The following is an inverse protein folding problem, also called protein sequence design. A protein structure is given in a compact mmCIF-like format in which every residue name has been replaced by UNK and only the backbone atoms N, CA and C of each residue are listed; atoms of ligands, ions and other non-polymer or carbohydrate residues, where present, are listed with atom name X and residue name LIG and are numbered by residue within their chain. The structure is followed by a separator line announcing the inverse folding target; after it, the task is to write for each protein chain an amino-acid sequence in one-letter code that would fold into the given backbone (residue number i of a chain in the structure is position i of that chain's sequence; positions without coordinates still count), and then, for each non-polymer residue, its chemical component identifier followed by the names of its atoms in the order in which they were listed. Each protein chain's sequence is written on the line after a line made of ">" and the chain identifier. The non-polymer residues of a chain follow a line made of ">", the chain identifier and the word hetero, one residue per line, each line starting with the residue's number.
data_IF_387840257119
#
_entry.id   IF_387840257119
#
_cell.length_a   1.000
_cell.length_b   1.000
_cell.length_c   1.000
_cell.angle_alpha   90.00
_cell.angle_beta   90.00
_cell.angle_gamma   90.00
#
_symmetry.space_group_name_H-M   'P 1'
#
loop_
_entity.id
_entity.type
_entity.pdbx_description
1 polymer ?
#
# COMPACT_ATOMS: atom_id res chain seq x y z
N UNK A 1 -21.66 24.53 -19.36
CA UNK A 1 -21.42 24.02 -20.69
C UNK A 1 -19.90 23.36 -20.93
N UNK A 2 -20.29 22.05 -20.89
CA UNK A 2 -19.07 21.03 -21.43
C UNK A 2 -18.26 21.54 -22.47
N UNK A 3 -17.03 22.11 -22.27
CA UNK A 3 -15.92 22.23 -23.92
C UNK A 3 -15.02 20.79 -23.86
N UNK A 4 -15.07 20.79 -25.09
CA UNK A 4 -14.08 19.63 -25.84
C UNK A 4 -12.52 20.26 -25.96
N UNK A 5 -11.50 20.19 -25.70
CA UNK A 5 -10.41 20.99 -26.36
C UNK A 5 -9.29 19.91 -26.54
N UNK A 6 -8.74 20.12 -27.84
CA UNK A 6 -7.30 19.13 -28.10
C UNK A 6 -6.21 19.87 -27.72
N UNK A 7 -5.28 19.72 -27.19
CA UNK A 7 -4.15 20.15 -26.64
C UNK A 7 -3.07 20.02 -27.94
N UNK A 8 -2.74 20.40 -28.34
CA UNK A 8 -1.62 20.98 -28.91
C UNK A 8 -0.33 21.26 -28.56
N UNK A 9 1.39 21.55 -28.59
CA UNK A 9 2.00 21.53 -28.23
C UNK A 9 1.97 23.18 -27.49
N UNK A 10 1.46 24.48 -28.48
CA UNK A 10 1.76 25.42 -28.14
C UNK A 10 -0.36 25.97 -28.35
N UNK A 11 -0.94 25.20 -28.31
CA UNK A 11 -2.37 25.96 -28.48
C UNK A 11 -3.06 24.68 -28.12
N UNK A 12 -4.42 25.34 -27.55
CA UNK A 12 -5.82 24.28 -26.96
C UNK A 12 -6.99 25.06 -27.95
N UNK A 13 -7.37 23.92 -28.70
CA UNK A 13 -8.31 23.95 -30.02
C UNK A 13 -9.52 23.69 -29.35
N UNK A 14 -10.45 24.46 -29.18
CA UNK A 14 -11.78 23.90 -28.98
C UNK A 14 -12.70 23.12 -29.95
N UNK A 15 -12.94 22.09 -30.10
CA UNK A 15 -13.64 20.90 -30.83
C UNK A 15 -15.06 20.53 -30.80
N UNK A 16 -15.54 20.35 -31.53
CA UNK A 16 -17.51 20.12 -30.92
C UNK A 16 -17.22 18.51 -31.07
N UNK A 17 -16.54 17.68 -31.57
CA UNK A 17 -17.16 16.02 -30.95
C UNK A 17 -15.24 15.18 -31.49
N UNK A 18 -15.68 14.22 -30.49
CA UNK A 18 -13.99 13.45 -30.81
C UNK A 18 -14.66 12.34 -31.53
N UNK A 19 -14.02 11.53 -31.79
CA UNK A 19 -13.54 10.35 -32.59
C UNK A 19 -13.15 9.06 -31.48
N UNK A 20 -13.41 7.67 -31.86
CA UNK A 20 -12.39 6.71 -31.15
C UNK A 20 -10.85 7.01 -31.68
N UNK A 21 -10.36 6.67 -30.41
CA UNK A 21 -8.62 6.69 -31.09
C UNK A 21 -8.16 7.78 -30.58
N UNK A 22 -9.09 9.08 -30.45
CA UNK A 22 -8.32 10.33 -30.40
C UNK A 22 -8.38 10.69 -28.70
N UNK A 23 -7.40 11.56 -28.30
CA UNK A 23 -7.29 11.78 -26.93
C UNK A 23 -7.70 13.21 -26.84
N UNK A 24 -8.78 13.97 -25.83
CA UNK A 24 -8.51 15.41 -25.78
C UNK A 24 -9.31 15.50 -23.85
N UNK A 25 -9.39 16.86 -24.02
CA UNK A 25 -10.01 17.58 -22.58
C UNK A 25 -11.32 17.77 -22.65
N UNK A 26 -11.43 17.44 -21.40
CA UNK A 26 -13.29 17.54 -21.60
C UNK A 26 -13.19 18.34 -20.37
N UNK A 27 -13.57 20.01 -20.17
CA UNK A 27 -14.19 20.54 -19.18
C UNK A 27 -15.22 20.69 -18.62
N UNK A 28 -15.06 20.31 -16.93
CA UNK A 28 -16.72 20.49 -16.74
C UNK A 28 -17.78 19.56 -16.15
N UNK A 29 -16.42 18.31 -16.09
CA UNK A 29 -16.85 17.17 -15.15
C UNK A 29 -16.56 17.04 -13.69
N UNK A 30 -17.10 17.00 -12.62
CA UNK A 30 -17.26 17.22 -11.29
C UNK A 30 -16.66 16.02 -10.87
N UNK A 31 -17.22 15.01 -10.86
CA UNK A 31 -16.71 13.76 -10.62
C UNK A 31 -16.10 12.73 -11.12
N UNK A 32 -15.50 13.24 -12.22
CA UNK A 32 -14.40 12.18 -12.88
C UNK A 32 -13.05 12.01 -12.19
N UNK A 33 -12.53 11.10 -12.27
CA UNK A 33 -11.10 10.96 -11.68
C UNK A 33 -10.52 10.09 -12.79
N UNK A 34 -8.68 10.29 -12.37
CA UNK A 34 -7.88 9.13 -13.33
C UNK A 34 -8.22 7.81 -13.46
N UNK A 35 -8.57 7.28 -14.25
CA UNK A 35 -8.90 5.52 -14.47
C UNK A 35 -11.04 5.74 -14.17
N UNK A 36 -11.55 6.64 -14.32
CA UNK A 36 -12.76 6.29 -14.68
C UNK A 36 -13.20 6.06 -16.22
N UNK A 37 -14.49 5.21 -16.23
CA UNK A 37 -14.84 5.11 -17.95
C UNK A 37 -15.40 5.94 -18.19
N UNK A 38 -15.76 6.71 -18.60
CA UNK A 38 -17.21 7.45 -19.48
C UNK A 38 -18.13 7.38 -20.56
N UNK A 39 -19.00 7.10 -20.05
CA UNK A 39 -19.92 6.42 -21.08
C UNK A 39 -21.41 7.87 -21.22
N UNK A 40 -21.77 7.57 -22.70
CA UNK A 40 -22.74 8.64 -23.10
C UNK A 40 -23.84 8.48 -22.83
N UNK A 41 -24.40 7.35 -22.19
CA UNK A 41 -26.01 7.03 -21.45
C UNK A 41 -25.93 5.49 -20.50
N UNK A 42 -26.45 5.11 -19.98
CA UNK A 42 -26.41 4.16 -18.93
C UNK A 42 -27.04 2.90 -19.80
N UNK A 43 -27.49 3.51 -20.84
CA UNK A 43 -28.60 2.68 -22.37
C UNK A 43 -27.07 2.15 -23.18
N UNK A 44 -26.25 3.20 -23.74
CA UNK A 44 -25.21 2.49 -24.67
C UNK A 44 -24.51 1.31 -23.50
N UNK A 45 -23.64 2.06 -21.94
CA UNK A 45 -23.19 1.06 -21.39
C UNK A 45 -24.12 -0.50 -21.07
N UNK A 46 -25.42 -0.56 -21.16
CA UNK A 46 -25.72 -1.78 -21.11
C UNK A 46 -25.80 -2.28 -23.05
N UNK A 47 -26.40 -1.62 -23.86
CA UNK A 47 -26.29 -2.38 -24.95
C UNK A 47 -24.17 -2.74 -25.57
N UNK A 48 -23.55 -2.07 -25.02
CA UNK A 48 -22.13 -2.43 -25.06
C UNK A 48 -21.89 -4.00 -24.29
N UNK A 49 -22.37 -3.65 -23.57
CA UNK A 49 -22.30 -4.84 -21.89
C UNK A 49 -22.83 -6.40 -22.67
N UNK A 50 -23.91 -6.19 -23.40
CA UNK A 50 -24.93 -7.08 -24.14
C UNK A 50 -23.40 -7.90 -25.20
N UNK A 51 -23.21 -6.76 -25.90
CA UNK A 51 -22.49 -7.52 -27.28
C UNK A 51 -21.16 -8.21 -26.77
N UNK A 52 -20.39 -7.57 -25.44
CA UNK A 52 -19.32 -8.13 -25.13
C UNK A 52 -19.79 -9.64 -24.26
N UNK A 53 -20.71 -9.48 -23.82
CA UNK A 53 -21.19 -10.97 -23.41
C UNK A 53 -21.53 -11.99 -24.60
N UNK A 54 -22.11 -11.06 -25.87
CA UNK A 54 -21.77 -12.36 -27.07
C UNK A 54 -20.77 -12.96 -27.68
N UNK A 55 -19.87 -12.10 -27.28
CA UNK A 55 -18.77 -12.93 -27.83
C UNK A 55 -17.51 -13.39 -26.75
N UNK A 56 -18.22 -13.26 -25.57
CA UNK A 56 -17.00 -14.49 -24.45
C UNK A 56 -18.24 -15.58 -24.28
N UNK A 57 -19.52 -16.05 -24.80
CA UNK A 57 -19.87 -17.30 -25.03
C UNK A 57 -19.35 -18.73 -24.79
N UNK A 58 -18.65 -18.91 -24.08
CA UNK A 58 -18.34 -20.20 -22.78
C UNK A 58 -17.93 -20.06 -21.77
N UNK A 59 -19.22 -19.13 -20.72
CA UNK A 59 -19.26 -19.47 -19.48
C UNK A 59 -19.93 -18.79 -18.64
N UNK A 60 -21.22 -19.04 -18.22
CA UNK A 60 -21.83 -18.38 -16.83
C UNK A 60 -23.00 -17.09 -16.61
N UNK A 61 -24.49 -16.89 -16.86
CA UNK A 61 -24.92 -16.05 -16.74
C UNK A 61 -24.75 -15.58 -15.33
N UNK A 62 -25.07 -13.90 -15.44
CA UNK A 62 -25.58 -13.53 -14.02
C UNK A 62 -25.99 -12.31 -15.02
N UNK A 63 -27.93 -11.71 -14.21
CA UNK A 63 -28.01 -10.73 -14.54
C UNK A 63 -27.84 -9.28 -13.52
N UNK A 64 -28.60 -8.35 -13.10
CA UNK A 64 -28.04 -7.00 -13.43
C UNK A 64 -26.96 -6.13 -14.00
N UNK A 65 -27.47 -5.14 -14.39
CA UNK A 65 -26.29 -4.12 -14.87
C UNK A 65 -25.14 -4.30 -14.80
N UNK A 66 -24.45 -5.18 -15.55
CA UNK A 66 -23.17 -5.27 -16.14
C UNK A 66 -22.43 -3.73 -16.47
N UNK A 67 -22.19 -3.11 -15.35
CA UNK A 67 -21.61 -1.69 -16.05
C UNK A 67 -20.25 -2.19 -16.73
N UNK A 68 -20.02 -1.62 -18.03
CA UNK A 68 -18.63 -2.07 -18.67
C UNK A 68 -18.00 -1.44 -17.89
N UNK A 69 -16.66 -1.75 -17.33
CA UNK A 69 -15.67 -1.16 -16.59
C UNK A 69 -14.37 -1.46 -17.57
N UNK A 70 -13.90 -0.58 -18.17
CA UNK A 70 -12.85 -0.39 -19.08
C UNK A 70 -11.80 -0.90 -17.62
N UNK A 71 -10.58 -2.07 -18.57
CA UNK A 71 -9.34 -1.99 -17.31
C UNK A 71 -9.07 -0.38 -17.18
N UNK A 72 -8.96 -0.34 -15.48
CA UNK A 72 -8.45 0.68 -15.23
C UNK A 72 -7.12 1.06 -15.46
N UNK A 73 -6.76 1.97 -14.30
CA UNK A 73 -4.88 1.90 -14.36
C UNK A 73 -4.60 1.63 -13.22
N UNK A 74 -3.90 0.77 -13.11
CA UNK A 74 -2.78 0.24 -11.93
C UNK A 74 -2.30 1.04 -11.32
N UNK A 75 -2.75 1.71 -10.16
CA UNK A 75 -2.01 2.56 -9.06
C UNK A 75 -0.95 1.34 -8.47
N UNK A 76 0.24 1.82 -8.13
CA UNK A 76 1.55 0.92 -7.13
C UNK A 76 1.06 1.60 -5.47
N UNK A 77 1.15 0.64 -4.86
CA UNK A 77 0.89 1.19 -3.64
C UNK A 77 2.09 1.98 -3.13
N UNK A 78 2.01 3.03 -2.16
CA UNK A 78 3.10 3.95 -1.85
C UNK A 78 4.21 3.48 -0.74
N UNK A 79 5.18 3.67 -0.83
CA UNK A 79 6.54 3.20 -0.20
C UNK A 79 7.20 3.81 0.98
N UNK A 80 6.44 5.45 0.41
CA UNK A 80 7.25 6.24 1.63
C UNK A 80 6.19 7.23 2.39
N UNK A 81 7.30 6.91 3.43
CA UNK A 81 5.62 7.82 4.64
C UNK A 81 6.09 9.16 5.24
N UNK A 82 5.17 10.12 5.36
CA UNK A 82 5.80 11.12 5.89
C UNK A 82 4.77 11.70 6.62
N UNK A 83 4.88 12.42 7.98
CA UNK A 83 3.95 12.73 8.82
C UNK A 83 3.88 14.77 7.93
N UNK A 84 2.67 14.83 7.99
CA UNK A 84 2.88 16.54 7.70
C UNK A 84 1.32 17.11 8.61
N UNK A 85 2.38 18.67 9.16
CA UNK A 85 1.65 19.13 10.14
C UNK A 85 1.41 20.78 9.50
N UNK A 86 0.50 21.66 9.98
CA UNK A 86 -0.07 22.57 9.17
C UNK A 86 0.95 23.24 10.50
N UNK A 87 1.24 24.60 9.94
CA UNK A 87 1.67 25.73 10.86
C UNK A 87 0.81 25.94 12.18
N UNK A 88 -0.26 25.79 12.13
CA UNK A 88 -1.06 26.31 13.19
C UNK A 88 -2.71 25.32 13.10
N UNK A 89 -3.15 24.90 14.14
CA UNK A 89 -4.59 24.49 14.27
C UNK A 89 -5.78 24.90 13.01
N UNK A 90 -5.57 26.84 12.66
CA UNK A 90 -6.38 27.46 12.04
C UNK A 90 -6.42 27.21 10.71
N UNK A 91 -4.81 26.35 9.78
CA UNK A 91 -4.78 26.13 9.23
C UNK A 91 -5.40 24.28 8.47
N UNK A 92 -5.43 23.89 9.22
CA UNK A 92 -5.58 22.48 9.09
C UNK A 92 -6.80 22.34 8.40
N UNK A 93 -7.80 22.80 8.19
CA UNK A 93 -8.93 22.43 7.35
C UNK A 93 -8.46 23.13 5.64
N UNK A 94 -7.74 23.91 5.97
CA UNK A 94 -6.99 24.51 4.16
C UNK A 94 -6.07 22.96 3.96
N UNK A 95 -5.46 22.79 4.61
CA UNK A 95 -4.46 21.43 4.53
C UNK A 95 -5.58 20.43 4.15
N UNK A 96 -6.36 19.70 4.92
CA UNK A 96 -6.77 18.94 4.28
C UNK A 96 -7.70 19.13 3.16
N UNK A 97 -8.38 20.15 2.96
CA UNK A 97 -8.76 20.84 1.36
C UNK A 97 -7.61 20.34 0.59
N UNK A 98 -6.39 21.08 0.51
CA UNK A 98 -5.67 20.96 -0.41
C UNK A 98 -5.18 19.38 -0.58
N UNK A 99 -4.99 18.27 0.02
CA UNK A 99 -4.42 17.48 0.59
C UNK A 99 -5.69 16.26 -0.38
N UNK A 100 -6.57 16.71 -0.07
CA UNK A 100 -8.02 16.17 -0.94
C UNK A 100 -7.92 16.68 -2.48
N UNK A 101 -7.12 17.60 -2.80
CA UNK A 101 -7.66 17.97 -4.22
C UNK A 101 -5.76 17.63 -5.23
N UNK A 102 -5.18 17.21 -4.14
CA UNK A 102 -4.05 16.56 -4.73
C UNK A 102 -4.16 15.32 -4.85
N UNK A 103 -5.02 14.39 -4.08
CA UNK A 103 -5.04 13.27 -4.66
C UNK A 103 -6.13 12.62 -5.20
N UNK A 104 -7.01 13.28 -5.69
CA UNK A 104 -7.77 13.49 -6.46
C UNK A 104 -7.29 13.65 -8.31
N UNK A 105 -5.85 14.51 -7.95
CA UNK A 105 -5.64 14.38 -9.25
C UNK A 105 -4.39 13.46 -9.20
N UNK A 106 -3.92 13.14 -8.76
CA UNK A 106 -2.80 12.19 -8.43
C UNK A 106 -3.38 10.99 -7.41
N UNK A 107 -3.92 9.92 -7.91
CA UNK A 107 -4.17 8.84 -7.40
C UNK A 107 -3.44 7.57 -6.29
N UNK A 108 -1.96 8.21 -7.09
CA UNK A 108 -0.76 7.84 -5.90
C UNK A 108 0.15 7.61 -4.59
N UNK A 109 -0.63 9.70 -4.73
CA UNK A 109 -0.83 9.87 -3.94
C UNK A 109 -1.96 9.33 -2.65
N UNK A 110 -1.36 9.20 -1.49
CA UNK A 110 -2.68 8.38 -0.70
C UNK A 110 -2.36 9.09 1.16
N UNK A 111 -3.26 9.87 0.91
CA UNK A 111 -3.49 10.38 2.73
C UNK A 111 -4.11 9.19 3.84
N UNK A 112 -3.12 9.12 4.95
CA UNK A 112 -4.13 8.52 5.87
C UNK A 112 -3.70 9.26 7.63
N UNK A 113 -4.94 9.29 8.33
CA UNK A 113 -5.04 9.84 9.32
C UNK A 113 -4.56 8.27 10.45
N UNK A 114 -3.86 8.65 11.46
CA UNK A 114 -2.98 7.93 12.25
C UNK A 114 -4.15 7.74 13.36
N UNK A 115 -5.27 7.11 13.92
CA UNK A 115 -5.83 6.80 14.92
C UNK A 115 -5.72 6.74 15.98
N UNK A 116 -4.03 6.55 16.98
CA UNK A 116 -3.29 6.50 17.75
C UNK A 116 -2.80 8.05 17.99
N UNK A 117 -2.52 8.42 17.22
CA UNK A 117 -1.54 9.75 17.12
C UNK A 117 -1.95 10.81 16.72
N UNK A 118 -3.49 11.12 15.61
CA UNK A 118 -4.06 12.11 15.52
C UNK A 118 -2.97 12.54 13.87
N UNK A 119 -2.22 12.54 13.60
CA UNK A 119 -1.40 12.85 12.82
C UNK A 119 -1.45 12.49 11.30
N UNK A 120 -1.40 13.33 10.13
CA UNK A 120 -1.85 13.00 9.09
C UNK A 120 -0.34 12.96 8.59
N UNK A 121 -0.79 11.45 7.69
CA UNK A 121 0.64 10.90 6.94
C UNK A 121 0.12 10.68 5.19
N UNK A 122 1.07 11.71 4.96
CA UNK A 122 1.41 11.36 3.73
C UNK A 122 2.10 9.85 3.22
N UNK A 123 1.02 9.24 2.17
CA UNK A 123 1.88 8.44 1.54
C UNK A 123 2.37 8.61 -0.51
N UNK A 124 3.65 8.59 -0.32
CA UNK A 124 4.33 8.81 -1.44
C UNK A 124 5.13 7.66 -2.21
N UNK A 125 5.22 7.42 -3.47
CA UNK A 125 5.89 6.48 -4.63
C UNK A 125 7.34 6.79 -4.04
N UNK A 126 8.31 8.03 -3.91
CA UNK A 126 9.37 8.73 -3.74
C UNK A 126 9.42 9.97 -2.81
N UNK A 127 10.64 10.02 -2.73
CA UNK A 127 11.25 11.11 -1.69
C UNK A 127 11.04 12.44 -3.01
N UNK A 128 11.08 12.16 -4.16
CA UNK A 128 11.02 13.45 -4.88
C UNK A 128 9.55 13.93 -4.82
N UNK A 129 8.80 12.51 -4.99
CA UNK A 129 7.18 12.91 -5.42
C UNK A 129 6.79 13.60 -3.72
N UNK A 130 7.17 13.66 -2.39
CA UNK A 130 6.54 14.16 -1.64
C UNK A 130 7.44 15.84 -1.35
N UNK A 131 8.63 16.04 -2.00
CA UNK A 131 9.35 17.27 -1.78
C UNK A 131 8.01 18.39 -2.94
N UNK A 132 8.38 17.56 -3.95
CA UNK A 132 6.79 18.47 -5.30
C UNK A 132 5.65 18.49 -4.92
N UNK A 133 5.22 17.69 -3.99
CA UNK A 133 3.94 17.77 -3.45
C UNK A 133 4.03 18.82 -1.98
N UNK A 134 5.18 19.00 -1.58
CA UNK A 134 5.20 20.15 -0.38
C UNK A 134 5.64 21.10 -0.69
N UNK A 135 6.11 21.50 -2.00
CA UNK A 135 6.11 22.89 -2.78
C UNK A 135 4.89 23.12 -3.49
N UNK A 136 3.88 22.30 -4.08
CA UNK A 136 2.54 22.56 -4.56
C UNK A 136 1.72 23.11 -3.47
N UNK A 137 1.67 22.52 -2.65
CA UNK A 137 0.77 23.26 -1.33
C UNK A 137 1.42 24.28 -1.12
N UNK A 138 2.66 24.71 -0.88
CA UNK A 138 3.09 26.26 -0.78
C UNK A 138 2.75 27.06 -1.45
N UNK A 139 3.40 26.77 -2.90
CA UNK A 139 2.72 27.56 -3.80
C UNK A 139 1.11 27.77 -4.40
N UNK A 140 0.35 26.45 -4.56
CA UNK A 140 -0.78 26.90 -5.21
C UNK A 140 -1.85 26.97 -3.69
N UNK A 141 -1.49 26.75 -2.88
CA UNK A 141 -2.31 26.49 -1.63
C UNK A 141 -1.81 27.76 -0.60
N UNK A 142 -0.80 28.29 -0.39
CA UNK A 142 -0.08 29.26 0.27
C UNK A 142 -0.37 28.66 2.02
N UNK A 143 -0.13 27.27 1.96
CA UNK A 143 -0.27 26.65 3.24
C UNK A 143 1.25 26.04 3.64
N UNK A 144 1.98 26.71 4.41
CA UNK A 144 3.64 26.21 4.74
C UNK A 144 3.34 25.15 5.91
N UNK A 145 3.35 23.75 5.34
CA UNK A 145 3.26 22.81 6.09
C UNK A 145 4.73 22.64 6.74
N UNK A 146 5.05 21.89 7.41
CA UNK A 146 6.21 21.07 8.20
C UNK A 146 6.21 19.84 7.68
N UNK A 147 6.99 19.00 7.04
CA UNK A 147 7.17 17.57 6.73
C UNK A 147 8.31 16.96 7.77
N UNK A 148 7.38 15.88 8.51
CA UNK A 148 8.62 14.66 9.06
C UNK A 148 9.65 13.84 8.67
N UNK A 149 10.37 13.43 9.19
CA UNK A 149 11.48 12.54 9.05
C UNK A 149 10.73 11.53 8.11
N UNK A 150 11.26 11.32 6.90
CA UNK A 150 11.03 10.03 5.74
C UNK A 150 11.22 9.11 6.30
N UNK A 151 10.09 8.02 6.45
CA UNK A 151 9.81 6.26 6.80
C UNK A 151 9.54 5.28 5.90
N UNK A 152 10.05 4.09 5.69
CA UNK A 152 10.34 3.59 4.79
C UNK A 152 8.95 2.46 4.91
N UNK A 153 8.24 1.79 4.61
CA UNK A 153 6.71 0.73 4.33
C UNK A 153 7.60 -0.49 4.76
N UNK A 154 7.84 -0.46 6.18
CA UNK A 154 8.37 -1.76 7.00
C UNK A 154 6.92 -3.10 7.13
N UNK A 155 7.20 -4.50 6.92
CA UNK A 155 5.99 -5.15 7.02
C UNK A 155 6.80 -6.31 7.70
N UNK A 156 5.99 -6.98 8.56
CA UNK A 156 6.32 -8.47 9.31
C UNK A 156 5.71 -9.47 8.62
N UNK A 157 6.77 -10.85 9.29
CA UNK A 157 6.08 -11.79 8.83
C UNK A 157 6.81 -12.60 10.04
N UNK A 158 6.29 -13.61 9.48
CA UNK A 158 6.40 -15.12 10.25
C UNK A 158 7.06 -16.43 10.16
N UNK A 159 8.30 -16.92 10.57
CA UNK A 159 9.27 -17.77 10.33
C UNK A 159 8.68 -19.40 10.20
N UNK A 160 8.05 -19.12 11.21
CA UNK A 160 7.44 -20.92 12.09
C UNK A 160 6.15 -21.04 11.67
N UNK A 161 5.56 -21.97 12.41
CA UNK A 161 3.85 -22.33 12.32
C UNK A 161 3.86 -22.52 14.08
N UNK A 162 3.08 -21.89 14.39
CA UNK A 162 2.83 -22.15 15.85
C UNK A 162 1.53 -21.60 16.04
N UNK A 163 1.30 -22.72 17.18
CA UNK A 163 -0.35 -22.93 17.71
C UNK A 163 -0.62 -22.36 19.00
N UNK A 164 -1.47 -21.70 19.21
CA UNK A 164 -1.66 -21.29 20.78
C UNK A 164 -2.91 -21.41 21.31
N UNK A 165 -3.44 -21.81 22.21
CA UNK A 165 -4.95 -21.73 22.82
C UNK A 165 -4.69 -20.76 23.88
N UNK A 166 -5.60 -19.38 23.87
CA UNK A 166 -5.70 -18.84 24.94
C UNK A 166 -7.14 -18.32 25.31
N UNK A 167 -7.17 -18.24 27.13
CA UNK A 167 -8.22 -18.06 27.24
C UNK A 167 -8.91 -16.20 27.85
N UNK A 168 -9.63 -15.27 27.50
CA UNK A 168 -10.05 -14.42 28.10
C UNK A 168 -11.13 -14.75 29.31
N UNK A 169 -10.79 -14.14 30.40
CA UNK A 169 -11.72 -14.07 31.59
C UNK A 169 -11.55 -12.65 31.73
N UNK A 170 -12.94 -11.68 31.49
CA UNK A 170 -13.15 -10.24 32.18
C UNK A 170 -14.81 -10.14 32.31
N UNK A 171 -14.65 -9.95 33.62
CA UNK A 171 -15.90 -9.09 33.82
C UNK A 171 -16.41 -7.87 33.78
N UNK A 172 -17.44 -7.74 32.68
CA UNK A 172 -17.77 -6.34 31.94
C UNK A 172 -19.35 -6.62 33.08
N UNK A 173 -19.53 -4.95 33.89
CA UNK A 173 -20.50 -5.13 34.10
C UNK A 173 -20.78 -6.17 35.35
N UNK A 174 -22.21 -6.58 35.40
CA UNK A 174 -22.14 -8.15 36.54
C UNK A 174 -22.11 -8.83 35.57
N UNK A 175 -21.50 -9.10 34.68
CA UNK A 175 -21.54 -10.55 33.60
C UNK A 175 -20.48 -11.03 33.33
N UNK A 176 -20.08 -12.38 33.90
CA UNK A 176 -18.61 -13.11 33.43
C UNK A 176 -18.68 -13.50 31.94
N UNK A 177 -17.80 -13.36 31.35
CA UNK A 177 -17.06 -13.72 29.98
C UNK A 177 -16.31 -14.39 29.90
N UNK A 178 -16.25 -15.33 29.55
CA UNK A 178 -15.26 -16.55 29.51
C UNK A 178 -15.13 -17.13 27.76
N UNK A 179 -13.89 -16.46 27.37
CA UNK A 179 -13.92 -17.31 25.67
C UNK A 179 -12.75 -17.74 25.96
N UNK A 180 -12.69 -18.83 25.09
CA UNK A 180 -11.18 -19.65 24.63
C UNK A 180 -11.21 -19.70 23.29
N UNK A 181 -10.06 -19.65 22.39
CA UNK A 181 -9.53 -19.36 21.36
C UNK A 181 -8.58 -20.46 21.05
N UNK A 182 -8.57 -21.18 20.24
CA UNK A 182 -7.53 -21.86 19.92
C UNK A 182 -7.17 -21.56 17.84
N UNK A 183 -6.03 -21.59 17.83
CA UNK A 183 -5.22 -20.79 16.48
C UNK A 183 -4.23 -21.58 16.32
N UNK A 184 -3.96 -21.66 14.91
CA UNK A 184 -2.76 -22.09 14.38
C UNK A 184 -2.35 -20.65 13.33
N UNK A 185 -1.03 -20.29 13.30
CA UNK A 185 -0.25 -19.72 12.10
C UNK A 185 0.46 -20.64 11.37
N UNK A 186 0.77 -19.89 10.48
CA UNK A 186 1.59 -20.75 8.96
C UNK A 186 2.07 -19.67 8.06
N UNK A 187 3.16 -19.32 7.71
CA UNK A 187 3.79 -18.78 7.00
C UNK A 187 3.42 -19.16 5.40
N UNK A 188 3.12 -18.12 4.28
CA UNK A 188 3.22 -18.62 3.52
C UNK A 188 3.71 -17.27 2.72
N UNK A 189 3.92 -18.27 1.37
CA UNK A 189 4.94 -17.84 0.17
C UNK A 189 4.11 -16.30 -0.33
N UNK A 190 3.05 -15.80 -0.35
CA UNK A 190 2.46 -14.78 -0.97
C UNK A 190 2.09 -13.83 -0.18
N UNK A 191 2.23 -12.63 -0.74
CA UNK A 191 1.54 -11.45 -0.42
C UNK A 191 0.42 -11.20 0.31
N UNK A 192 -0.45 -12.46 0.38
CA UNK A 192 -2.09 -12.20 0.77
C UNK A 192 -1.71 -12.74 2.35
N UNK A 193 -2.50 -12.52 3.20
CA UNK A 193 -3.24 -12.49 4.28
C UNK A 193 -4.35 -13.24 4.66
N UNK A 194 -4.49 -14.90 4.98
CA UNK A 194 -5.80 -15.13 4.31
C UNK A 194 -5.98 -16.08 5.86
N UNK A 195 -7.59 -15.80 6.33
CA UNK A 195 -7.88 -16.63 7.53
C UNK A 195 -8.99 -17.52 7.31
N UNK A 196 -8.74 -18.53 7.56
CA UNK A 196 -9.39 -20.05 7.07
C UNK A 196 -9.95 -20.39 8.64
N UNK A 197 -11.35 -21.18 8.24
CA UNK A 197 -12.03 -21.74 9.36
C UNK A 197 -11.98 -23.03 9.07
N UNK A 198 -11.83 -23.86 10.19
CA UNK A 198 -12.41 -25.07 9.81
C UNK A 198 -13.70 -25.82 9.58
N UNK A 199 -13.86 -26.54 8.60
CA UNK A 199 -15.67 -27.03 8.36
C UNK A 199 -16.59 -26.79 9.33
N UNK A 200 -15.85 -28.01 10.76
CA UNK A 200 -16.47 -27.83 11.79
C UNK A 200 -16.87 -26.68 13.00
N UNK A 201 -15.96 -25.33 12.27
CA UNK A 201 -16.69 -24.71 13.03
C UNK A 201 -17.47 -23.65 12.45
N UNK A 202 -17.41 -24.01 11.36
CA UNK A 202 -18.25 -23.12 10.31
C UNK A 202 -19.58 -23.35 10.39
N UNK A 203 -20.00 -24.37 10.40
CA UNK A 203 -20.87 -24.97 11.03
C UNK A 203 -21.97 -24.60 12.22
N UNK A 204 -21.11 -24.32 13.15
CA UNK A 204 -21.50 -23.96 14.87
C UNK A 204 -21.43 -23.03 15.02
N UNK A 205 -21.11 -21.99 14.13
CA UNK A 205 -20.98 -20.23 14.90
C UNK A 205 -21.73 -19.26 14.00
N UNK A 206 -22.59 -18.66 14.98
CA UNK A 206 -23.52 -17.64 14.23
C UNK A 206 -22.79 -16.82 13.12
N UNK A 207 -23.64 -15.60 12.62
CA UNK A 207 -22.71 -15.17 11.38
C UNK A 207 -21.61 -13.80 11.80
N UNK A 208 -22.52 -13.59 13.07
CA UNK A 208 -22.09 -11.95 13.80
C UNK A 208 -21.10 -12.50 14.61
N UNK A 209 -20.38 -13.81 15.23
CA UNK A 209 -19.10 -14.16 15.88
C UNK A 209 -18.53 -14.59 14.95
N UNK A 210 -18.63 -15.09 13.44
CA UNK A 210 -17.46 -15.57 12.65
C UNK A 210 -17.07 -13.78 11.99
N UNK A 211 -18.03 -12.96 11.83
CA UNK A 211 -17.54 -11.44 11.38
C UNK A 211 -16.56 -10.87 12.42
N UNK A 212 -16.85 -10.89 13.96
CA UNK A 212 -15.89 -10.70 15.55
C UNK A 212 -14.90 -10.92 15.36
N UNK A 213 -14.64 -12.49 14.70
CA UNK A 213 -13.28 -13.06 14.53
C UNK A 213 -12.71 -12.68 13.57
N UNK A 214 -13.46 -12.75 12.28
CA UNK A 214 -12.52 -11.82 11.23
C UNK A 214 -12.01 -10.69 11.69
N UNK A 215 -12.86 -9.68 12.35
CA UNK A 215 -12.46 -8.40 13.07
C UNK A 215 -11.06 -8.78 13.47
N UNK A 216 -11.19 -9.58 14.61
CA UNK A 216 -10.09 -9.77 15.44
C UNK A 216 -8.26 -9.95 14.96
N UNK A 217 -8.61 -11.21 13.61
CA UNK A 217 -7.69 -11.26 13.12
C UNK A 217 -7.26 -10.50 12.18
N UNK A 218 -8.29 -9.24 11.60
CA UNK A 218 -7.49 -8.24 10.52
C UNK A 218 -6.86 -7.78 11.73
N UNK A 219 -7.29 -6.98 12.58
CA UNK A 219 -6.92 -6.03 13.72
C UNK A 219 -5.53 -6.05 14.09
N UNK A 220 -5.27 -7.68 14.05
CA UNK A 220 -3.96 -8.50 14.57
C UNK A 220 -3.10 -8.38 13.17
N UNK A 221 -3.22 -8.17 11.97
CA UNK A 221 -2.70 -8.42 11.24
C UNK A 221 -2.27 -6.72 10.60
N UNK A 222 -3.20 -5.75 10.90
CA UNK A 222 -2.55 -4.01 11.15
C UNK A 222 -1.49 -4.05 12.18
N UNK A 223 -1.36 -4.80 12.99
CA UNK A 223 -0.34 -4.44 14.17
C UNK A 223 0.86 -5.77 14.82
N UNK A 224 2.04 -5.45 14.14
CA UNK A 224 2.65 -6.51 14.34
C UNK A 224 3.11 -6.76 15.72
N UNK A 225 4.24 -7.78 15.80
CA UNK A 225 4.65 -8.50 17.33
C UNK A 225 5.66 -7.20 17.06
N UNK A 226 6.52 -6.90 16.51
CA UNK A 226 8.02 -6.55 16.75
C UNK A 226 8.09 -5.27 16.90
N UNK A 227 8.26 -4.38 15.85
CA UNK A 227 7.57 -2.97 15.53
C UNK A 227 6.21 -2.25 15.38
N UNK A 228 5.10 -3.21 15.55
CA UNK A 228 3.86 -2.71 15.20
C UNK A 228 3.42 -2.49 13.59
N UNK A 229 4.44 -2.77 12.89
CA UNK A 229 3.95 -3.07 11.61
C UNK A 229 2.98 -3.86 10.97
N UNK A 230 2.70 -3.71 9.93
CA UNK A 230 1.31 -4.73 9.31
C UNK A 230 2.60 -6.02 9.10
N UNK A 231 1.50 -7.21 9.25
CA UNK A 231 1.81 -8.54 8.46
C UNK A 231 1.53 -8.86 7.09
N UNK A 232 2.31 -9.79 6.63
CA UNK A 232 2.02 -10.63 5.51
C UNK A 232 2.52 -11.44 5.19
N UNK A 233 2.34 -12.21 4.54
CA UNK A 233 2.25 -13.34 4.25
C UNK A 233 2.05 -14.46 5.44
N UNK A 234 0.98 -14.38 5.61
CA UNK A 234 0.80 -15.35 6.95
C UNK A 234 -0.91 -15.95 6.60
N UNK A 235 -1.44 -17.38 6.59
CA UNK A 235 -2.15 -17.92 6.61
C UNK A 235 -2.78 -18.20 8.06
N UNK A 236 -3.88 -17.81 8.94
CA UNK A 236 -4.66 -18.46 10.27
C UNK A 236 -5.14 -19.47 9.64
N UNK A 237 -5.57 -20.44 10.48
CA UNK A 237 -6.43 -21.33 10.81
C UNK A 237 -6.75 -21.31 12.00
N UNK A 238 -8.28 -21.10 12.29
CA UNK A 238 -8.86 -21.01 13.87
C UNK A 238 -9.38 -22.46 13.97
N UNK A 239 -8.74 -23.12 14.61
CA UNK A 239 -8.96 -24.67 15.08
C UNK A 239 -10.39 -24.81 16.06
N UNK A 240 -10.51 -24.29 17.42
CA UNK A 240 -11.50 -24.39 18.03
C UNK A 240 -12.21 -23.36 19.00
N UNK A 241 -13.06 -22.71 18.96
CA UNK A 241 -14.07 -21.43 19.61
C UNK A 241 -14.50 -21.75 20.54
N UNK A 242 -14.44 -21.41 21.98
CA UNK A 242 -15.38 -22.11 22.95
C UNK A 242 -15.97 -20.64 23.89
N UNK A 243 -17.09 -20.59 23.98
CA UNK A 243 -17.66 -19.19 24.61
C UNK A 243 -18.99 -19.43 25.77
N UNK A 244 -19.06 -18.88 27.09
CA UNK A 244 -19.92 -19.20 27.66
C UNK A 244 -21.23 -18.17 27.10
N UNK A 245 -22.51 -18.45 27.74
CA UNK A 245 -24.03 -17.61 27.39
C UNK A 245 -23.61 -16.12 27.61
N UNK A 246 -24.29 -15.56 26.22
CA UNK A 246 -24.22 -14.00 26.61
C UNK A 246 -22.81 -13.25 26.33
N UNK A 247 -22.06 -13.81 25.67
CA UNK A 247 -20.97 -12.98 25.58
C UNK A 247 -21.02 -12.36 24.44
N UNK A 248 -20.26 -10.78 24.56
CA UNK A 248 -20.24 -10.12 23.18
C UNK A 248 -19.52 -10.45 21.81
N UNK A 249 -19.64 -9.86 20.89
CA UNK A 249 -18.62 -10.28 19.74
C UNK A 249 -17.43 -9.33 20.03
N UNK A 250 -17.34 -7.88 20.52
CA UNK A 250 -15.79 -7.55 21.15
C UNK A 250 -15.65 -8.06 22.26
N UNK A 251 -15.94 -9.05 23.09
CA UNK A 251 -15.04 -10.00 23.72
C UNK A 251 -13.95 -11.12 23.04
N UNK A 252 -15.18 -11.77 21.85
CA UNK A 252 -14.43 -12.27 20.98
C UNK A 252 -13.71 -11.77 20.22
N UNK A 253 -13.81 -10.76 19.53
CA UNK A 253 -12.35 -10.07 18.59
C UNK A 253 -11.41 -10.00 19.73
N UNK A 254 -11.77 -9.14 20.80
CA UNK A 254 -10.52 -8.97 22.08
C UNK A 254 -9.44 -10.32 21.89
N UNK A 255 -9.97 -11.29 22.19
CA UNK A 255 -9.66 -12.72 22.78
C UNK A 255 -8.93 -13.10 21.55
N UNK A 256 -9.49 -13.56 20.21
CA UNK A 256 -8.46 -13.50 19.32
C UNK A 256 -7.62 -12.63 18.79
N UNK A 257 -7.30 -11.58 19.01
CA UNK A 257 -6.34 -10.78 18.42
C UNK A 257 -5.41 -10.97 19.60
N UNK A 258 -5.52 -10.96 21.24
CA UNK A 258 -4.48 -11.10 21.91
C UNK A 258 -4.30 -12.87 21.94
N UNK A 259 -4.82 -13.56 21.68
CA UNK A 259 -4.53 -14.75 20.68
C UNK A 259 -3.30 -15.22 20.10
N UNK A 260 -3.56 -13.93 18.57
CA UNK A 260 -2.83 -14.22 17.66
C UNK A 260 -1.64 -13.47 17.74
N UNK A 261 -1.91 -12.55 18.70
CA UNK A 261 -0.46 -11.65 19.06
C UNK A 261 0.54 -12.75 19.42
N UNK A 262 -0.10 -13.61 20.32
CA UNK A 262 1.07 -14.46 21.23
C UNK A 262 1.55 -15.69 20.00
N UNK A 263 0.51 -15.67 19.19
CA UNK A 263 0.84 -16.56 18.17
C UNK A 263 1.99 -15.90 17.52
N UNK A 264 1.69 -15.36 16.80
CA UNK A 264 3.00 -14.19 16.27
C UNK A 264 4.47 -14.32 16.86
N UNK A 265 4.38 -13.97 17.72
CA UNK A 265 5.65 -13.95 18.75
C UNK A 265 6.05 -15.48 19.07
N UNK A 266 5.42 -16.44 19.03
CA UNK A 266 6.25 -17.46 19.41
C UNK A 266 6.11 -17.83 17.83
N UNK A 267 6.09 -17.82 16.77
CA UNK A 267 6.53 -18.22 15.52
C UNK A 267 7.65 -17.50 14.77
N UNK A 268 8.21 -16.77 15.50
CA UNK A 268 8.87 -16.12 15.38
C UNK A 268 8.99 -14.86 14.37
N UNK A 269 8.78 -13.74 14.43
CA UNK A 269 8.94 -12.87 13.87
C UNK A 269 10.01 -12.15 13.09
N UNK A 270 9.85 -11.80 11.98
CA UNK A 270 11.13 -10.79 11.10
C UNK A 270 10.39 -10.29 10.16
N UNK A 271 11.39 -8.87 10.50
CA UNK A 271 10.91 -7.77 9.66
C UNK A 271 11.32 -7.94 8.25
N UNK A 272 10.56 -7.37 6.82
CA UNK A 272 10.47 -7.21 5.87
C UNK A 272 10.75 -6.00 5.13
N UNK A 273 11.74 -6.00 4.59
CA UNK A 273 11.79 -4.85 4.09
C UNK A 273 11.38 -4.58 2.18
N UNK A 274 10.79 -3.32 1.63
CA UNK A 274 10.78 -3.15 0.42
C UNK A 274 11.65 -3.54 -0.55
N UNK A 275 12.39 -4.29 -1.16
CA UNK A 275 13.20 -4.14 -2.40
C UNK A 275 12.42 -3.79 -3.40
N UNK A 276 13.58 -2.45 -4.22
CA UNK A 276 12.83 -2.18 -5.47
C UNK A 276 13.62 -2.51 -6.67
N UNK A 277 12.83 -2.87 -7.41
CA UNK A 277 13.73 -2.87 -8.71
C UNK A 277 14.15 -1.71 -9.68
N UNK A 278 15.38 -1.35 -9.81
CA UNK A 278 16.48 -0.32 -10.15
C UNK A 278 16.39 -0.61 -11.37
N UNK A 279 16.39 0.61 -12.33
CA UNK A 279 17.08 0.80 -13.76
C UNK A 279 17.55 1.64 -13.83
N UNK A 280 19.01 1.59 -13.86
CA UNK A 280 19.93 2.60 -14.15
C UNK A 280 20.61 3.03 -15.85
N UNK A 281 20.43 4.11 -16.58
CA UNK A 281 20.85 3.88 -17.54
C UNK A 281 22.15 5.30 -17.33
N UNK A 282 22.72 4.58 -17.85
CA UNK A 282 24.52 5.76 -17.28
C UNK A 282 25.97 5.34 -18.95
N UNK A 283 26.40 6.38 -19.15
CA UNK A 283 27.44 6.03 -20.03
C UNK A 283 28.47 5.33 -19.77
N UNK A 284 29.10 4.68 -20.65
CA UNK A 284 29.86 3.39 -20.09
C UNK A 284 31.26 3.61 -19.73
N UNK A 285 31.88 4.75 -19.60
CA UNK A 285 32.74 5.28 -18.67
C UNK A 285 32.81 5.14 -17.28
N UNK A 286 31.35 5.62 -17.07
CA UNK A 286 30.78 5.96 -15.37
C UNK A 286 30.26 4.75 -15.21
N UNK A 287 30.02 3.52 -15.46
CA UNK A 287 29.22 2.50 -14.85
C UNK A 287 30.25 1.89 -14.14
N UNK A 288 31.58 1.89 -13.63
CA UNK A 288 32.05 0.86 -12.63
C UNK A 288 31.94 2.15 -11.60
N UNK A 289 32.16 3.50 -11.33
CA UNK A 289 31.35 4.40 -10.00
C UNK A 289 30.19 3.54 -9.91
N UNK A 290 29.08 3.81 -10.42
CA UNK A 290 27.26 3.40 -10.02
C UNK A 290 27.45 2.05 -9.11
N UNK A 291 28.22 0.80 -9.92
CA UNK A 291 28.49 -0.50 -9.75
C UNK A 291 29.14 -0.79 -8.10
N UNK A 292 30.23 0.31 -8.01
CA UNK A 292 30.92 0.59 -6.56
C UNK A 292 29.15 0.59 -5.53
N UNK A 293 29.26 1.52 -5.67
CA UNK A 293 28.30 2.69 -5.31
C UNK A 293 26.98 1.28 -4.74
N UNK A 294 25.90 0.84 -5.89
CA UNK A 294 24.97 -0.29 -5.36
C UNK A 294 25.91 -1.18 -4.52
N UNK A 295 26.98 -2.07 -4.98
CA UNK A 295 27.62 -2.32 -4.17
C UNK A 295 27.68 -2.19 -2.44
N UNK A 296 27.99 -1.05 -2.18
CA UNK A 296 27.62 -0.42 -0.58
C UNK A 296 26.28 -0.36 -0.32
N UNK A 297 25.67 -0.50 -0.95
CA UNK A 297 23.84 -0.41 -0.61
C UNK A 297 23.14 -1.49 -0.64
N UNK A 298 24.05 -2.55 -0.62
CA UNK A 298 23.04 -4.15 -0.52
C UNK A 298 22.40 -4.52 -1.95
N UNK A 299 23.00 -3.61 -3.08
CA UNK A 299 22.37 -3.89 -4.03
C UNK A 299 22.78 -5.26 -4.72
N UNK A 300 22.07 -5.80 -5.48
CA UNK A 300 22.26 -6.97 -6.15
C UNK A 300 21.91 -6.62 -7.52
N UNK A 301 23.05 -6.70 -8.59
CA UNK A 301 23.15 -6.95 -10.27
C UNK A 301 22.33 -7.86 -10.58
N UNK A 302 21.27 -7.31 -11.36
CA UNK A 302 20.84 -8.93 -11.94
C UNK A 302 21.23 -8.90 -13.72
N UNK A 303 21.22 -7.59 -14.00
CA UNK A 303 21.63 -7.37 -15.58
C UNK A 303 22.24 -6.46 -16.03
N UNK A 304 23.35 -6.32 -17.02
CA UNK A 304 23.73 -5.20 -17.98
C UNK A 304 23.28 -4.98 -19.46
N UNK A 305 22.54 -4.54 -19.74
CA UNK A 305 22.19 -4.12 -20.99
C UNK A 305 23.21 -3.41 -21.48
N UNK A 306 23.47 -3.54 -23.10
CA UNK A 306 24.20 -2.26 -23.87
C UNK A 306 23.02 -1.55 -24.59
N UNK A 307 22.72 -0.89 -24.62
CA UNK A 307 21.81 0.43 -25.08
C UNK A 307 23.03 1.45 -26.33
N UNK A 308 23.31 1.30 -27.39
CA UNK A 308 23.93 2.03 -28.13
C UNK A 308 25.48 2.97 -27.34
N UNK A 309 25.15 3.79 -27.15
CA UNK A 309 26.11 4.45 -26.44
C UNK A 309 25.94 4.16 -24.51
N UNK A 310 24.95 3.74 -24.40
CA UNK A 310 24.35 4.18 -23.09
C UNK A 310 24.53 2.72 -22.11
N UNK A 311 24.50 2.35 -20.75
CA UNK A 311 24.64 0.98 -20.53
C UNK A 311 23.18 1.12 -19.47
N UNK A 312 22.62 0.17 -19.81
CA UNK A 312 21.46 -0.10 -19.02
C UNK A 312 21.39 -1.21 -17.52
N UNK A 313 21.40 -0.55 -16.74
CA UNK A 313 21.64 -1.59 -15.30
C UNK A 313 20.31 -1.67 -15.13
N UNK A 314 19.96 -3.61 -14.65
CA UNK A 314 19.47 -3.64 -13.78
C UNK A 314 19.96 -4.26 -12.42
N UNK A 315 19.02 -3.62 -11.70
CA UNK A 315 19.54 -4.37 -10.16
C UNK A 315 18.14 -4.38 -8.48
N UNK A 316 18.57 -5.55 -7.94
CA UNK A 316 17.31 -5.10 -6.77
C UNK A 316 18.55 -4.09 -5.64
N UNK A 317 17.84 -3.42 -5.36
CA UNK A 317 18.37 -2.70 -4.17
C UNK A 317 17.19 -2.38 -2.86
N UNK A 318 17.54 -2.61 -2.02
CA UNK A 318 16.47 -2.32 -0.52
C UNK A 318 16.29 -0.50 -0.42
N UNK A 319 14.65 -0.36 0.02
CA UNK A 319 14.51 0.92 -0.26
C UNK A 319 15.65 2.39 0.63
N UNK A 320 15.51 1.46 1.86
CA UNK A 320 15.92 1.76 3.21
C UNK A 320 17.39 2.54 2.68
N UNK A 321 18.15 1.94 1.96
CA UNK A 321 19.65 2.34 1.19
C UNK A 321 19.54 3.52 -0.08
N UNK A 322 18.55 3.51 -0.55
CA UNK A 322 17.92 4.52 -1.62
C UNK A 322 17.40 6.00 -1.37
N UNK A 323 17.57 6.31 -0.22
CA UNK A 323 17.36 7.75 0.32
C UNK A 323 18.12 8.28 0.01
N UNK A 324 18.09 9.56 -1.25
CA UNK A 324 19.32 10.94 -1.20
C UNK A 324 19.51 9.98 -2.24
N UNK A 325 19.59 8.95 -3.15
CA UNK A 325 19.82 8.27 -4.14
C UNK A 325 19.90 9.15 -5.74
N UNK A 326 19.13 10.14 -6.36
CA UNK A 326 19.09 10.93 -7.12
C UNK A 326 20.43 11.76 -6.59
N UNK A 327 20.92 12.58 -5.80
CA UNK A 327 21.46 13.44 -5.52
C UNK A 327 23.35 12.79 -5.63
N UNK A 328 22.97 11.67 -4.89
CA UNK A 328 24.56 10.92 -5.11
C UNK A 328 24.94 10.29 -6.16
N UNK A 329 23.69 9.90 -7.45
CA UNK A 329 23.93 9.37 -8.67
C UNK A 329 23.97 10.69 -9.64
N UNK A 330 23.57 11.44 -9.49
CA UNK A 330 24.13 12.72 -10.36
C UNK A 330 25.43 13.55 -9.60
N UNK A 331 26.02 13.29 -8.55
CA UNK A 331 27.20 13.51 -8.45
C UNK A 331 28.18 12.64 -8.96
N UNK A 332 27.65 11.17 -8.83
CA UNK A 332 28.76 10.66 -9.07
C UNK A 332 28.97 10.48 -10.67
N UNK A 333 27.70 10.92 -12.28
CA UNK A 333 27.73 10.64 -12.98
C UNK A 333 27.93 12.01 -13.73
N UNK A 334 28.64 13.15 -12.94
CA UNK A 334 28.13 14.42 -13.66
C UNK A 334 26.84 14.93 -13.87
N UNK A 335 25.53 14.50 -14.00
CA UNK A 335 24.61 14.51 -13.90
C UNK A 335 23.86 13.49 -15.64
N UNK A 336 24.70 13.00 -15.94
CA UNK A 336 24.25 12.19 -17.10
C UNK A 336 23.54 10.44 -17.10
N UNK A 337 23.36 10.56 -15.73
CA UNK A 337 22.80 9.21 -15.48
C UNK A 337 20.91 9.29 -15.09
N UNK A 338 20.51 8.63 -15.65
CA UNK A 338 18.71 8.58 -15.32
C UNK A 338 18.79 6.96 -14.22
N UNK A 339 17.70 7.08 -13.47
CA UNK A 339 17.19 5.75 -12.63
C UNK A 339 15.56 6.04 -12.57
N UNK A 340 15.27 4.79 -12.53
CA UNK A 340 13.71 4.56 -12.15
C UNK A 340 13.79 3.25 -11.10
N UNK A 341 12.84 3.58 -10.19
CA UNK A 341 12.96 2.35 -9.41
C UNK A 341 11.26 1.87 -9.11
N UNK A 342 10.89 1.15 -9.20
CA UNK A 342 9.68 0.04 -9.24
C UNK A 342 9.71 -1.20 -7.83
N UNK A 343 8.66 -1.00 -7.25
CA UNK A 343 8.43 -2.24 -6.19
C UNK A 343 8.64 -3.35 -6.74
N UNK A 344 9.54 -4.10 -6.34
CA UNK A 344 9.53 -5.80 -7.09
C UNK A 344 8.91 -6.89 -5.53
N UNK A 345 9.50 -6.84 -4.55
CA UNK A 345 8.87 -7.87 -3.60
C UNK A 345 9.26 -7.03 -2.37
N UNK A 346 8.72 -8.11 -1.12
CA UNK A 346 9.19 -7.36 0.26
C UNK A 346 10.02 -8.52 0.49
N UNK A 347 11.13 -8.61 0.84
CA UNK A 347 12.19 -9.60 1.70
C UNK A 347 12.74 -9.32 2.96
N UNK A 348 13.29 -10.77 3.63
CA UNK A 348 12.97 -10.75 4.90
C UNK A 348 14.31 -9.98 5.29
N UNK A 349 14.25 -8.94 5.96
CA UNK A 349 15.55 -8.23 6.69
C UNK A 349 16.58 -9.34 7.27
N UNK A 350 18.16 -9.38 7.32
CA UNK A 350 19.51 -10.08 7.77
C UNK A 350 19.06 -9.48 9.26
N UNK A 351 19.22 -10.79 10.27
CA UNK A 351 19.34 -10.60 11.44
C UNK A 351 19.72 -9.10 12.35
N UNK A 352 21.34 -8.67 11.49
CA UNK A 352 22.03 -7.83 12.10
C UNK A 352 21.44 -6.68 12.03
N UNK A 353 20.93 -6.07 10.94
CA UNK A 353 20.09 -4.57 10.07
C UNK A 353 19.08 -4.64 10.99
N UNK A 354 17.91 -5.93 11.65
CA UNK A 354 17.20 -5.86 11.79
C UNK A 354 16.84 -5.57 13.58
N UNK A 355 18.67 -6.20 13.98
CA UNK A 355 18.16 -5.57 15.44
C UNK A 355 18.95 -3.70 15.22
N UNK A 356 19.43 -3.56 14.35
CA UNK A 356 19.94 -2.10 13.75
C UNK A 356 18.89 -1.33 13.60
N UNK A 357 17.51 -1.82 13.08
CA UNK A 357 16.35 -1.11 13.27
C UNK A 357 15.96 -0.94 14.04
N UNK A 358 16.03 -1.98 15.33
CA UNK A 358 15.11 -1.92 16.48
C UNK A 358 16.04 -0.97 17.19
N UNK A 359 16.75 -0.78 17.06
CA UNK A 359 18.13 0.16 18.09
C UNK A 359 17.49 1.31 18.02
N UNK A 360 17.33 2.02 16.06
CA UNK A 360 16.97 3.05 16.19
C UNK A 360 15.81 3.25 16.73
N UNK A 361 14.57 2.42 16.16
CA UNK A 361 13.53 2.59 16.62
C UNK A 361 13.38 3.18 18.00
N UNK A 362 13.81 2.13 19.07
CA UNK A 362 13.57 1.95 20.49
C UNK A 362 14.33 3.86 21.03
N UNK A 363 15.11 4.39 20.16
CA UNK A 363 15.73 5.26 20.85
C UNK A 363 16.71 5.27 22.06
N UNK A 364 17.44 4.02 21.32
CA UNK A 364 18.49 3.59 22.27
C UNK A 364 19.74 3.95 21.46
N UNK A 365 19.83 5.15 20.47
CA UNK A 365 20.74 5.50 20.02
C UNK A 365 20.84 6.98 19.84
#
# INVERSE_FOLDING_TARGET
>A
MSRLLVPFADQHVEIPSISAGNIALAVGLKQTVTGDTIVSSKASAAAAARRAQDENQTGKSCGEHANIILSGVEVPDPVFFCTIEPPTMSKQADLETALDCLQREDPSLKVKVDPDSGQTILCGMGELHIEIIHDRIRREYGVETYLGPLQVAYRETILHEASTKETLDRTVGERRHIVTVELTVRPTDGSSCDSAFTEELQTQLSAEIKEAVQNGVHSSYLQGPLLGYPVQGVSTLIQSLTMETGTSPAMVSACVSRCMSKALKLAGAQVLEPVMSLEVTVDEGLLSFVLGDLAQRRGMVREIQSRHDSKVLLATVPLAEMMGYSTTLRTLTSGNATFSLELDTYEAMNPQDQNSLLKKMSGLL
#
